data_IF_346481117450
#
_entry.id   IF_346481117450
#
_cell.length_a   1.000
_cell.length_b   1.000
_cell.length_c   1.000
_cell.angle_alpha   90.00
_cell.angle_beta   90.00
_cell.angle_gamma   90.00
#
_symmetry.space_group_name_H-M   'P 1'
#
loop_
_entity.id
_entity.type
_entity.pdbx_description
1 polymer ?
#
# COMPACT_ATOMS: atom_id res chain seq x y z
N UNK A 1 2.88 -14.50 9.56
CA UNK A 1 2.06 -13.10 9.97
C UNK A 1 2.10 -12.32 9.04
N UNK A 2 0.52 -11.94 9.23
CA UNK A 2 -0.09 -11.11 8.33
C UNK A 2 -0.65 -9.54 9.59
N UNK A 3 -0.44 -8.28 9.37
CA UNK A 3 -0.73 -7.46 9.98
C UNK A 3 -1.67 -6.37 8.63
N UNK A 4 -3.17 -5.75 9.10
CA UNK A 4 -3.77 -5.06 8.01
C UNK A 4 -3.95 -3.64 9.04
N UNK A 5 -3.52 -2.84 8.51
CA UNK A 5 -3.73 -1.49 9.14
C UNK A 5 -4.78 -0.73 7.94
N UNK A 6 -5.95 -0.53 8.53
CA UNK A 6 -6.72 -0.12 7.56
C UNK A 6 -8.21 1.18 8.62
N UNK A 7 -8.37 1.42 7.63
CA UNK A 7 -8.95 3.07 7.89
C UNK A 7 -10.65 3.03 8.58
N UNK A 8 -11.00 1.88 7.89
CA UNK A 8 -12.66 1.38 8.10
C UNK A 8 -12.70 0.36 9.42
N UNK A 9 -13.34 0.47 10.28
CA UNK A 9 -14.04 0.15 11.48
C UNK A 9 -14.64 -1.32 11.22
N UNK A 10 -15.45 -1.92 10.22
CA UNK A 10 -16.07 -2.40 10.01
C UNK A 10 -15.69 -4.08 9.00
N UNK A 11 -14.05 -4.45 9.69
CA UNK A 11 -14.23 -5.65 9.86
C UNK A 11 -14.16 -6.72 10.91
N UNK A 12 -15.73 -6.94 10.13
CA UNK A 12 -16.15 -7.98 10.79
C UNK A 12 -16.63 -9.46 11.46
N UNK A 13 -14.72 -9.84 10.13
CA UNK A 13 -14.78 -10.99 9.66
C UNK A 13 -13.33 -11.25 9.74
N UNK A 14 -12.43 -10.99 10.93
CA UNK A 14 -10.79 -10.89 10.85
C UNK A 14 -10.24 -11.10 12.34
N UNK A 15 -9.77 -11.78 12.76
CA UNK A 15 -9.06 -12.04 13.89
C UNK A 15 -8.69 -10.68 14.99
N UNK A 16 -8.98 -10.01 15.79
CA UNK A 16 -8.65 -9.10 16.39
C UNK A 16 -7.54 -8.47 16.66
N UNK A 17 -6.47 -10.04 16.77
CA UNK A 17 -5.10 -9.81 16.85
C UNK A 17 -4.32 -9.27 15.71
N UNK A 18 -4.92 -9.46 14.40
CA UNK A 18 -4.26 -8.86 13.49
C UNK A 18 -4.39 -7.84 12.54
N UNK A 19 -5.42 -7.01 13.59
CA UNK A 19 -5.82 -5.86 13.09
C UNK A 19 -5.44 -4.53 13.95
N UNK A 20 -5.39 -3.65 13.00
CA UNK A 20 -5.15 -2.29 14.11
C UNK A 20 -5.48 -1.08 13.47
N UNK A 21 -6.42 -0.17 14.23
CA UNK A 21 -6.90 0.77 13.57
C UNK A 21 -6.21 1.93 12.91
N UNK A 22 -5.92 2.50 11.99
CA UNK A 22 -4.85 3.37 11.32
C UNK A 22 -5.61 4.38 10.58
N UNK A 23 -5.27 5.91 11.10
CA UNK A 23 -5.97 6.86 10.41
C UNK A 23 -4.79 7.09 9.94
N UNK A 24 -4.81 7.75 8.42
CA UNK A 24 -3.96 7.66 7.53
C UNK A 24 -3.54 9.43 7.40
N UNK A 25 -4.37 10.02 8.20
CA UNK A 25 -3.86 11.45 8.87
C UNK A 25 -2.84 11.78 9.75
N UNK A 26 -2.69 10.20 10.69
CA UNK A 26 -1.58 10.09 11.46
C UNK A 26 -0.71 9.19 10.81
N UNK A 27 -0.20 9.27 9.72
CA UNK A 27 0.80 7.90 9.12
C UNK A 27 1.51 7.31 10.42
N UNK A 28 2.26 7.55 11.51
CA UNK A 28 2.96 7.34 12.48
C UNK A 28 2.66 6.61 13.69
N UNK A 29 1.23 6.91 13.47
CA UNK A 29 0.71 6.51 14.93
C UNK A 29 -0.01 5.37 14.86
N UNK A 30 0.85 4.04 14.96
CA UNK A 30 0.67 2.87 14.81
C UNK A 30 1.72 2.19 16.06
N UNK A 31 1.39 1.24 16.36
CA UNK A 31 2.30 0.50 17.62
C UNK A 31 3.93 0.49 17.11
N UNK A 32 4.68 1.02 18.26
CA UNK A 32 5.58 1.05 17.76
C UNK A 32 7.11 0.27 17.33
N UNK A 33 6.54 -1.12 17.66
CA UNK A 33 7.16 -2.02 17.66
C UNK A 33 6.88 -2.77 16.19
N UNK A 34 6.04 -1.93 15.33
CA UNK A 34 5.66 -2.20 13.98
C UNK A 34 6.68 -1.11 13.20
N UNK A 35 7.57 -0.50 13.44
CA UNK A 35 8.64 0.17 13.06
C UNK A 35 10.19 -1.10 12.48
N UNK A 36 10.16 -0.71 10.74
CA UNK A 36 10.84 -1.28 10.69
C UNK A 36 10.53 -3.38 10.86
N UNK A 37 9.78 -3.63 10.86
CA UNK A 37 8.93 -5.07 11.33
C UNK A 37 8.55 -5.66 10.12
N UNK A 38 8.43 -5.34 8.90
CA UNK A 38 7.93 -5.80 7.87
C UNK A 38 8.28 -6.03 7.04
N UNK A 39 8.47 -7.53 6.24
CA UNK A 39 9.69 -7.54 5.05
C UNK A 39 8.70 -6.89 3.60
N UNK A 40 7.86 -7.06 3.59
CA UNK A 40 6.97 -6.44 2.47
C UNK A 40 5.60 -5.74 3.53
N UNK A 41 5.65 -4.61 2.57
CA UNK A 41 4.24 -4.15 3.12
C UNK A 41 3.68 -3.80 1.60
N UNK A 42 1.90 -3.93 1.75
CA UNK A 42 1.00 -3.73 0.77
C UNK A 42 0.36 -2.65 1.34
N UNK A 43 0.10 -1.20 0.18
CA UNK A 43 -0.80 -0.68 0.66
C UNK A 43 -1.83 0.06 -0.43
N UNK A 44 -2.83 0.34 -0.57
CA UNK A 44 -3.88 1.07 -1.44
C UNK A 44 -4.45 1.67 -0.66
N UNK A 45 -4.22 3.09 -0.64
CA UNK A 45 -4.54 4.08 -0.56
C UNK A 45 -6.14 4.86 -1.13
N UNK A 46 -6.54 5.19 -0.15
CA UNK A 46 -8.25 5.63 -0.08
C UNK A 46 -8.24 6.73 -1.44
N UNK A 47 -7.20 7.71 -1.49
CA UNK A 47 -7.48 8.40 -2.06
C UNK A 47 -6.76 8.60 -3.20
N UNK A 48 -6.68 9.07 -4.28
CA UNK A 48 -5.77 9.47 -5.34
C UNK A 48 -5.40 11.08 -5.56
N UNK A 49 -5.20 11.72 -4.45
CA UNK A 49 -4.52 13.03 -4.09
C UNK A 49 -2.73 13.16 -3.50
N UNK A 50 -2.33 13.84 -4.17
CA UNK A 50 -0.85 14.05 -3.63
C UNK A 50 -0.63 13.86 -1.73
N UNK A 51 -1.71 14.29 -1.57
CA UNK A 51 -1.66 14.42 0.43
C UNK A 51 -1.44 12.85 0.64
N UNK A 52 -2.45 12.33 0.35
CA UNK A 52 -3.00 10.95 0.64
C UNK A 52 -1.77 10.06 0.12
N UNK A 53 -1.04 10.14 -1.22
CA UNK A 53 0.19 9.28 -1.46
C UNK A 53 1.67 9.60 -0.58
N UNK A 54 1.51 11.24 0.00
CA UNK A 54 2.83 11.26 1.00
C UNK A 54 2.39 10.75 2.34
N UNK A 55 1.42 10.94 2.78
CA UNK A 55 1.26 10.07 4.40
C UNK A 55 1.42 8.31 4.14
N UNK A 56 0.49 8.47 3.47
CA UNK A 56 0.51 6.29 2.85
C UNK A 56 2.08 6.15 2.54
N UNK A 57 3.00 7.00 2.39
CA UNK A 57 4.29 6.66 2.08
C UNK A 57 5.08 7.09 3.11
N UNK A 58 4.83 7.47 4.32
CA UNK A 58 5.61 7.77 5.68
C UNK A 58 5.10 6.64 6.14
N UNK A 59 4.28 6.37 6.34
CA UNK A 59 3.66 5.21 6.74
C UNK A 59 4.20 3.60 6.25
N UNK A 60 4.10 3.57 5.01
CA UNK A 60 4.99 2.45 4.30
C UNK A 60 6.32 2.21 4.54
N UNK A 61 6.93 3.43 4.80
CA UNK A 61 8.47 2.92 5.22
C UNK A 61 8.90 3.55 6.37
N UNK A 62 7.94 3.96 7.14
CA UNK A 62 7.45 3.49 8.72
C UNK A 62 7.94 1.88 9.09
N UNK A 63 6.87 1.31 8.30
CA UNK A 63 6.66 -0.28 8.86
C UNK A 63 7.67 -1.11 7.86
N UNK A 64 8.31 -0.90 6.78
CA UNK A 64 8.67 -1.57 5.81
C UNK A 64 10.19 -1.44 6.46
N UNK A 65 11.10 -2.98 6.38
CA UNK A 65 12.75 -3.15 5.72
C UNK A 65 12.83 -2.60 4.81
N UNK A 66 11.99 -3.13 3.33
CA UNK A 66 12.71 -3.16 2.27
C UNK A 66 11.58 -2.68 0.89
N UNK A 67 10.90 -3.89 0.97
CA UNK A 67 10.26 -4.31 -0.41
C UNK A 67 8.69 -4.03 0.04
N UNK A 68 7.85 -2.96 -1.24
CA UNK A 68 6.64 -2.41 -1.03
C UNK A 68 6.37 -2.71 -2.68
N UNK A 69 4.77 -3.13 -2.14
CA UNK A 69 3.17 -3.26 -3.13
C UNK A 69 2.72 -2.36 -2.84
N UNK A 70 2.45 -1.44 -4.10
CA UNK A 70 1.70 -0.13 -3.63
C UNK A 70 0.41 -0.50 -4.88
N UNK A 71 -0.66 -0.17 -4.48
CA UNK A 71 -1.61 -0.07 -5.42
C UNK A 71 -2.35 1.24 -5.81
N UNK A 72 -2.55 1.60 -6.87
CA UNK A 72 -3.38 3.16 -6.98
C UNK A 72 -3.48 3.18 -8.28
N UNK A 73 -3.95 4.58 -8.57
CA UNK A 73 -4.54 5.49 -9.75
C UNK A 73 -3.71 5.66 -10.62
N UNK A 74 -3.30 5.20 -11.98
CA UNK A 74 -2.09 5.21 -13.17
C UNK A 74 -1.23 6.73 -12.92
N UNK A 75 -2.21 7.18 -13.00
CA UNK A 75 -1.84 9.15 -12.73
C UNK A 75 -1.15 9.67 -11.43
N UNK A 76 -0.97 8.84 -10.72
CA UNK A 76 -0.36 8.61 -9.49
C UNK A 76 1.07 8.26 -9.32
N UNK A 77 1.76 7.31 -10.83
CA UNK A 77 2.77 6.75 -10.98
C UNK A 77 4.16 7.42 -10.69
N UNK A 78 4.05 8.69 -10.87
CA UNK A 78 5.19 9.23 -11.11
C UNK A 78 5.70 10.08 -9.60
N UNK A 79 4.84 10.26 -8.56
CA UNK A 79 4.61 10.41 -7.48
C UNK A 79 5.15 9.22 -6.02
N UNK A 80 4.70 7.98 -6.92
CA UNK A 80 5.04 6.68 -6.11
C UNK A 80 6.36 6.34 -6.41
N UNK A 81 7.57 6.95 -7.75
CA UNK A 81 9.11 6.83 -8.23
C UNK A 81 9.27 7.53 -7.33
N UNK A 82 8.49 9.05 -7.41
CA UNK A 82 9.96 10.03 -6.54
C UNK A 82 9.98 9.79 -5.61
N UNK A 83 8.93 9.16 -4.50
CA UNK A 83 8.44 8.89 -3.35
C UNK A 83 9.00 7.85 -2.54
N UNK A 84 9.27 7.28 -3.40
CA UNK A 84 9.61 5.32 -2.78
C UNK A 84 10.26 4.43 -4.10
N UNK A 85 10.35 5.20 -5.02
CA UNK A 85 11.02 4.49 -5.82
C UNK A 85 10.38 3.04 -7.05
N UNK A 86 8.96 3.67 -6.77
CA UNK A 86 7.84 2.35 -6.99
C UNK A 86 8.00 2.37 -8.94
N UNK A 87 7.58 0.90 -9.63
CA UNK A 87 7.64 0.99 -11.16
C UNK A 87 6.53 0.21 -11.27
N UNK A 88 5.96 0.79 -12.16
CA UNK A 88 4.72 0.08 -12.23
C UNK A 88 5.09 -1.46 -13.07
N UNK A 89 4.18 -2.66 -12.63
CA UNK A 89 4.47 -4.02 -12.43
C UNK A 89 2.93 -4.44 -13.77
N UNK A 90 3.48 -5.80 -14.35
CA UNK A 90 2.13 -6.37 -14.97
C UNK A 90 0.77 -6.62 -14.73
N UNK A 91 0.82 -6.63 -13.62
CA UNK A 91 -0.31 -6.87 -12.74
C UNK A 91 -1.06 -5.85 -12.59
N UNK A 92 -2.12 -5.89 -12.99
CA UNK A 92 -3.14 -4.70 -12.93
C UNK A 92 -4.88 -4.85 -12.13
N UNK A 93 -4.69 -4.38 -10.99
CA UNK A 93 -5.68 -4.68 -10.30
C UNK A 93 -7.33 -4.41 -11.29
N UNK A 94 -8.16 -5.33 -10.94
CA UNK A 94 -9.83 -5.19 -10.95
C UNK A 94 -10.63 -4.68 -10.44
N UNK A 95 -11.07 -4.16 -10.76
CA UNK A 95 -12.28 -3.42 -9.78
C UNK A 95 -13.56 -4.13 -9.74
N UNK A 96 -14.55 -4.66 -9.06
CA UNK A 96 -16.12 -5.63 -9.56
C UNK A 96 -17.03 -4.08 -10.09
N UNK A 97 -16.72 -2.92 -9.27
CA UNK A 97 -17.32 -1.68 -9.92
C UNK A 97 -16.51 -0.92 -11.12
N UNK A 98 -17.17 -0.38 -12.00
CA UNK A 98 -16.58 0.46 -13.14
C UNK A 98 -15.80 1.49 -12.44
N UNK A 99 -14.66 1.79 -12.41
CA UNK A 99 -13.96 2.92 -11.54
C UNK A 99 -13.86 3.87 -12.89
N UNK A 100 -13.74 4.97 -12.89
CA UNK A 100 -13.37 6.04 -14.01
C UNK A 100 -12.11 6.13 -14.22
N UNK A 101 -11.11 5.92 -13.40
CA UNK A 101 -9.27 5.84 -13.32
C UNK A 101 -9.10 4.31 -13.48
N UNK A 102 -7.90 4.46 -14.12
CA UNK A 102 -6.90 3.55 -14.56
C UNK A 102 -6.33 2.72 -13.03
N UNK A 103 -6.21 1.67 -12.71
CA UNK A 103 -5.67 1.47 -12.12
C UNK A 103 -4.35 0.63 -11.79
N UNK A 104 -2.89 0.68 -11.23
CA UNK A 104 -1.85 -0.19 -11.45
C UNK A 104 -1.02 -0.49 -9.78
N UNK A 105 -0.45 -1.61 -10.11
CA UNK A 105 0.41 -2.11 -9.32
C UNK A 105 2.09 -1.61 -9.14
N UNK A 106 2.69 -1.14 -8.13
CA UNK A 106 3.73 -0.51 -8.46
C UNK A 106 4.49 -1.21 -6.80
N UNK A 107 5.79 -1.96 -7.92
CA UNK A 107 6.85 -1.94 -6.63
C UNK A 107 8.23 -1.34 -6.86
N UNK A 108 8.89 -1.76 -6.02
CA UNK A 108 10.25 -1.20 -5.53
C UNK A 108 11.42 -2.59 -6.28
N UNK A 109 11.06 -3.86 -6.45
CA UNK A 109 11.85 -4.77 -6.24
C UNK A 109 11.29 -5.98 -7.77
N UNK A 110 12.00 -6.38 -8.30
CA UNK A 110 11.87 -6.85 -10.00
C UNK A 110 11.52 -8.24 -9.79
N UNK A 111 11.45 -9.27 -9.22
CA UNK A 111 11.32 -10.59 -8.70
C UNK A 111 9.63 -10.95 -8.69
N UNK A 112 9.27 -9.13 -8.69
CA UNK A 112 7.38 -9.09 -8.46
C UNK A 112 7.13 -9.79 -9.94
N UNK A 113 7.64 -9.77 -10.83
CA UNK A 113 7.14 -10.34 -12.51
C UNK A 113 7.38 -11.62 -12.63
N UNK A 114 8.34 -12.02 -12.03
CA UNK A 114 9.02 -13.28 -12.31
C UNK A 114 8.18 -14.53 -12.49
N UNK A 115 6.94 -14.14 -11.57
CA UNK A 115 5.83 -15.51 -11.25
C UNK A 115 4.35 -15.31 -12.11
N UNK A 116 4.45 -14.13 -12.75
CA UNK A 116 3.39 -13.70 -13.74
C UNK A 116 3.13 -14.17 -14.84
N UNK A 117 1.97 -15.13 -15.09
CA UNK A 117 2.17 -15.76 -16.76
C UNK A 117 1.83 -14.25 -17.70
N UNK A 118 2.51 -14.50 -18.64
CA UNK A 118 2.88 -13.43 -19.40
C UNK A 118 1.21 -13.17 -20.88
#
# INVERSE_FOLDING_TARGET
>A
MFTYLNTINDFKKLPETNFVFYDFNAPVDVPRDFRDQFSVVIADPPFLSDECITKTAITVKYLGKDKIIFCTGKKMTDMCDRLMSLKVRKFAPKHKNNLANEFCCLTNYDEFDEHMPS
#
